data_IF_570086091675
#
_entry.id   IF_570086091675
#
_cell.length_a   1.000
_cell.length_b   1.000
_cell.length_c   1.000
_cell.angle_alpha   90.00
_cell.angle_beta   90.00
_cell.angle_gamma   90.00
#
_symmetry.space_group_name_H-M   'P 1'
#
loop_
_entity.id
_entity.type
_entity.pdbx_description
1 polymer ?
#
# COMPACT_ATOMS: atom_id res chain seq x y z
N UNK A 1 27.34 -30.19 -43.37
CA UNK A 1 26.54 -30.40 -42.23
C UNK A 1 26.65 -30.10 -40.67
N UNK A 2 26.91 -29.00 -40.48
CA UNK A 2 27.36 -28.80 -38.89
C UNK A 2 26.14 -28.97 -38.39
N UNK A 3 25.77 -29.71 -37.16
CA UNK A 3 24.62 -30.03 -36.66
C UNK A 3 25.22 -28.80 -35.37
N UNK A 4 24.35 -28.08 -34.81
CA UNK A 4 24.82 -27.32 -33.50
C UNK A 4 24.82 -27.52 -32.42
N UNK A 5 25.45 -27.57 -31.64
CA UNK A 5 25.99 -28.05 -30.60
C UNK A 5 24.35 -28.33 -29.78
N UNK A 6 23.94 -29.41 -29.21
CA UNK A 6 22.94 -29.90 -28.24
C UNK A 6 24.12 -29.41 -26.99
N UNK A 7 23.23 -28.24 -26.62
CA UNK A 7 23.62 -28.14 -24.95
C UNK A 7 23.14 -29.00 -24.14
N UNK A 8 23.74 -29.58 -23.90
CA UNK A 8 23.99 -30.85 -23.01
C UNK A 8 23.71 -30.32 -21.67
N UNK A 9 22.14 -30.12 -21.23
CA UNK A 9 21.25 -29.63 -20.28
C UNK A 9 21.30 -30.19 -18.84
N UNK A 10 22.59 -29.64 -18.14
CA UNK A 10 23.02 -30.05 -16.89
C UNK A 10 21.17 -30.40 -16.08
N UNK A 11 21.25 -31.56 -14.85
CA UNK A 11 20.10 -31.60 -14.81
C UNK A 11 20.06 -31.09 -14.08
N UNK A 12 20.43 -29.81 -13.26
CA UNK A 12 19.91 -28.70 -12.77
C UNK A 12 19.01 -27.33 -13.74
N UNK A 13 19.61 -27.56 -15.14
CA UNK A 13 19.08 -26.10 -15.47
C UNK A 13 17.76 -27.17 -16.11
N UNK A 14 17.75 -28.55 -16.37
CA UNK A 14 16.59 -29.03 -16.89
C UNK A 14 15.27 -28.85 -16.12
N UNK A 15 15.59 -28.99 -14.15
CA UNK A 15 14.63 -29.31 -13.39
C UNK A 15 14.48 -27.63 -13.30
N UNK A 16 15.19 -26.47 -13.33
CA UNK A 16 14.83 -25.38 -13.58
C UNK A 16 13.85 -24.69 -14.61
N UNK A 17 13.81 -25.20 -15.89
CA UNK A 17 13.22 -24.94 -16.94
C UNK A 17 11.90 -26.01 -16.79
N UNK A 18 11.51 -26.84 -16.29
CA UNK A 18 10.79 -27.55 -15.73
C UNK A 18 9.83 -26.60 -14.95
N UNK A 19 10.46 -26.19 -13.98
CA UNK A 19 9.68 -25.05 -13.31
C UNK A 19 9.25 -23.47 -13.72
N UNK A 20 9.92 -23.40 -14.79
CA UNK A 20 9.30 -22.16 -15.67
C UNK A 20 8.71 -22.58 -16.45
N UNK A 21 8.52 -24.02 -17.24
CA UNK A 21 7.51 -24.40 -18.58
C UNK A 21 6.09 -23.87 -17.91
N UNK A 22 5.56 -23.91 -16.77
CA UNK A 22 4.14 -23.20 -16.88
C UNK A 22 4.11 -21.77 -17.29
N UNK A 23 5.15 -20.85 -16.97
CA UNK A 23 5.24 -19.74 -17.31
C UNK A 23 5.38 -19.47 -18.84
N UNK A 24 6.22 -20.19 -19.76
CA UNK A 24 6.12 -20.01 -20.85
C UNK A 24 5.24 -20.07 -21.59
N UNK A 25 4.74 -21.77 -21.08
CA UNK A 25 3.50 -21.94 -21.71
C UNK A 25 2.33 -20.92 -21.94
N UNK A 26 2.34 -20.53 -21.02
CA UNK A 26 1.38 -19.50 -20.26
C UNK A 26 1.75 -17.83 -21.06
N UNK A 27 2.18 -17.70 -21.64
CA UNK A 27 3.25 -16.57 -22.32
C UNK A 27 3.26 -15.24 -21.30
N UNK A 28 3.55 -15.87 -19.74
CA UNK A 28 3.46 -14.68 -18.53
C UNK A 28 5.16 -14.37 -18.14
N UNK A 29 5.91 -15.79 -18.73
CA UNK A 29 7.17 -15.33 -18.24
C UNK A 29 8.04 -13.70 -18.98
N UNK A 30 7.24 -13.56 -19.63
CA UNK A 30 7.69 -12.17 -20.48
C UNK A 30 7.68 -11.32 -19.07
N UNK A 31 6.35 -11.23 -18.74
CA UNK A 31 5.80 -10.11 -17.41
C UNK A 31 6.62 -9.93 -16.57
N UNK A 32 7.26 -11.06 -16.26
CA UNK A 32 7.65 -11.52 -15.01
C UNK A 32 9.27 -10.92 -15.74
N UNK A 33 10.42 -11.18 -16.22
CA UNK A 33 10.92 -10.54 -16.73
C UNK A 33 11.26 -9.04 -16.87
N UNK A 34 9.58 -8.36 -17.60
CA UNK A 34 9.48 -6.71 -17.33
C UNK A 34 9.01 -6.34 -15.82
N UNK A 35 8.79 -6.83 -15.13
CA UNK A 35 8.47 -6.42 -13.83
C UNK A 35 9.81 -6.43 -13.14
N UNK A 36 10.75 -7.63 -13.58
CA UNK A 36 11.93 -7.60 -12.73
C UNK A 36 12.83 -6.47 -13.32
N UNK A 37 12.64 -6.15 -14.87
CA UNK A 37 13.58 -5.16 -15.35
C UNK A 37 12.97 -3.25 -14.41
N UNK A 38 11.62 -3.32 -14.38
CA UNK A 38 11.51 -2.79 -14.05
C UNK A 38 11.99 -2.05 -12.77
N UNK A 39 11.73 -3.54 -11.77
CA UNK A 39 12.21 -3.06 -10.42
C UNK A 39 14.11 -2.91 -10.61
N UNK A 40 14.86 -3.39 -11.54
CA UNK A 40 15.90 -3.09 -11.15
C UNK A 40 16.13 -1.58 -12.01
N UNK A 41 15.35 -1.49 -12.42
CA UNK A 41 15.34 0.26 -13.11
C UNK A 41 14.98 1.05 -11.80
N UNK A 42 14.17 0.58 -10.73
CA UNK A 42 13.67 1.25 -9.82
C UNK A 42 14.95 1.32 -8.91
N UNK A 43 15.37 -0.08 -8.66
CA UNK A 43 16.58 -0.07 -7.47
C UNK A 43 18.34 0.89 -8.22
N UNK A 44 18.11 0.66 -8.83
CA UNK A 44 19.56 1.77 -9.79
C UNK A 44 19.45 3.27 -9.71
N UNK A 45 17.73 3.59 -9.43
CA UNK A 45 17.41 5.32 -9.61
C UNK A 45 17.40 5.78 -7.81
N UNK A 46 17.57 4.34 -6.81
CA UNK A 46 17.13 4.57 -5.47
C UNK A 46 18.68 4.39 -4.85
N UNK A 47 19.15 6.29 -4.74
CA UNK A 47 20.26 5.92 -3.36
C UNK A 47 20.18 5.91 -2.10
N UNK A 48 20.83 5.73 -1.25
CA UNK A 48 20.80 5.24 0.01
C UNK A 48 19.43 6.73 0.69
N UNK A 49 19.79 8.03 0.31
CA UNK A 49 18.91 8.91 0.72
C UNK A 49 17.47 8.71 0.35
N UNK A 50 17.00 8.79 -1.02
CA UNK A 50 16.26 8.17 -1.23
C UNK A 50 15.14 6.72 -0.45
N UNK A 51 16.17 5.97 -0.31
CA UNK A 51 15.67 4.56 0.74
C UNK A 51 15.13 5.34 1.98
N UNK A 52 15.85 6.30 2.73
CA UNK A 52 15.42 6.35 3.75
C UNK A 52 14.41 7.20 3.90
N UNK A 53 14.14 7.98 2.73
CA UNK A 53 13.09 9.10 2.61
C UNK A 53 11.61 8.09 2.20
N UNK A 54 11.79 7.21 1.60
CA UNK A 54 10.40 6.14 1.33
C UNK A 54 10.41 5.43 2.38
N UNK A 55 11.21 4.82 3.50
CA UNK A 55 10.98 4.36 4.37
C UNK A 55 10.28 5.44 5.33
N UNK A 56 10.59 6.68 5.59
CA UNK A 56 10.09 7.52 6.65
C UNK A 56 8.43 7.78 6.12
N UNK A 57 8.23 7.79 5.17
CA UNK A 57 7.11 8.04 4.00
C UNK A 57 6.14 6.83 4.52
N UNK A 58 6.50 5.69 4.44
CA UNK A 58 6.39 4.61 4.50
C UNK A 58 5.99 4.27 6.00
N UNK A 59 6.86 4.67 6.54
CA UNK A 59 6.46 4.42 8.52
C UNK A 59 5.33 5.80 8.59
N UNK A 60 5.84 6.93 8.37
CA UNK A 60 4.16 7.76 8.28
C UNK A 60 3.00 7.27 7.59
N UNK A 61 3.00 7.08 6.88
CA UNK A 61 1.90 7.01 5.92
C UNK A 61 1.02 5.60 6.75
N UNK A 62 1.94 4.48 7.14
CA UNK A 62 1.13 3.65 8.05
C UNK A 62 0.56 3.86 9.38
N UNK A 63 1.66 4.74 9.50
CA UNK A 63 1.14 5.24 11.31
C UNK A 63 -0.52 5.98 11.16
N UNK A 64 -0.25 6.75 9.99
CA UNK A 64 -1.50 7.95 9.97
C UNK A 64 -2.69 6.60 9.35
N UNK A 65 -2.73 5.74 8.62
CA UNK A 65 -3.24 4.70 8.25
C UNK A 65 -3.72 3.47 9.77
N UNK A 66 -2.54 3.74 10.36
CA UNK A 66 -3.19 2.70 11.34
C UNK A 66 -4.38 3.36 12.36
N UNK A 67 -3.43 4.84 12.79
CA UNK A 67 -4.38 6.19 13.85
C UNK A 67 -5.90 6.01 13.38
N UNK A 68 -5.91 6.49 12.47
CA UNK A 68 -7.28 6.57 11.76
C UNK A 68 -8.17 5.10 11.43
N UNK A 69 -7.62 3.90 11.22
CA UNK A 69 -8.17 2.80 11.31
C UNK A 69 -8.77 2.38 12.23
N UNK A 70 -7.95 2.37 13.79
CA UNK A 70 -7.79 2.17 15.25
C UNK A 70 -9.12 3.40 15.53
N UNK A 71 -8.93 4.44 14.87
CA UNK A 71 -10.24 5.19 15.21
C UNK A 71 -11.37 5.41 14.98
N UNK A 72 -11.53 4.63 13.57
CA UNK A 72 -13.14 3.93 13.20
C UNK A 72 -13.30 3.00 13.84
N UNK A 73 -12.31 2.03 14.44
CA UNK A 73 -12.37 0.52 14.84
C UNK A 73 -13.30 0.86 16.30
N UNK A 74 -12.70 1.82 17.09
CA UNK A 74 -13.02 2.21 18.12
C UNK A 74 -14.68 2.85 18.45
N UNK A 75 -15.09 3.75 17.22
CA UNK A 75 -16.12 4.88 17.06
C UNK A 75 -16.84 3.23 16.94
N UNK A 76 -17.16 2.31 15.64
CA UNK A 76 -17.74 1.06 15.68
C UNK A 76 -18.18 0.65 16.63
N UNK A 77 -17.36 0.41 17.27
CA UNK A 77 -17.58 -1.15 18.82
C UNK A 77 -18.43 0.18 19.34
N UNK A 78 -18.24 1.77 19.84
CA UNK A 78 -18.89 2.43 20.64
C UNK A 78 -19.96 2.40 20.07
N UNK A 79 -20.53 2.63 19.08
CA UNK A 79 -21.97 2.71 18.22
C UNK A 79 -22.53 1.09 18.27
N UNK A 80 -21.94 0.46 17.99
CA UNK A 80 -22.33 -1.11 18.07
C UNK A 80 -22.77 -2.00 19.82
N UNK A 81 -22.05 -1.21 20.48
CA UNK A 81 -22.57 -1.02 22.10
C UNK A 81 -23.97 -0.38 22.83
N UNK A 82 -24.42 1.01 21.49
CA UNK A 82 -25.67 1.52 21.65
C UNK A 82 -26.86 0.15 22.06
N UNK A 83 -28.02 0.24 22.56
CA UNK A 83 -28.89 -0.46 22.22
C UNK A 83 -30.13 0.11 21.33
N UNK A 84 -30.16 1.13 20.46
CA UNK A 84 -30.55 2.08 19.57
C UNK A 84 -29.74 2.92 18.66
N UNK A 85 -30.30 2.45 17.35
CA UNK A 85 -29.58 4.05 16.33
C UNK A 85 -29.80 5.56 17.13
N UNK A 86 -28.39 6.46 16.82
CA UNK A 86 -28.68 7.73 17.39
C UNK A 86 -29.75 8.37 16.75
N UNK A 87 -30.74 8.89 16.79
CA UNK A 87 -31.60 9.85 16.69
C UNK A 87 -30.46 11.45 15.52
N UNK A 88 -31.49 11.95 15.42
CA UNK A 88 -30.70 13.41 14.44
C UNK A 88 -30.33 14.41 15.73
N UNK A 89 -30.95 14.75 17.00
CA UNK A 89 -30.96 15.38 17.82
C UNK A 89 -29.53 14.63 18.19
N UNK A 90 -29.47 13.61 18.40
CA UNK A 90 -28.28 13.11 19.32
C UNK A 90 -26.90 13.33 18.52
N UNK A 91 -26.76 13.48 16.57
CA UNK A 91 -25.82 13.40 15.93
C UNK A 91 -25.38 15.06 15.98
N UNK A 92 -26.56 15.93 16.27
CA UNK A 92 -26.30 17.51 16.18
C UNK A 92 -25.57 17.77 17.72
N UNK A 93 -25.97 17.16 19.10
CA UNK A 93 -25.05 16.60 20.22
C UNK A 93 -23.74 16.35 20.00
N UNK A 94 -23.53 15.73 19.39
CA UNK A 94 -22.21 15.09 18.96
C UNK A 94 -20.93 15.71 18.68
N UNK A 95 -21.70 16.63 17.72
CA UNK A 95 -21.09 17.70 16.83
C UNK A 95 -20.66 18.49 18.21
N UNK A 96 -21.11 19.29 19.28
CA UNK A 96 -20.86 20.16 19.81
C UNK A 96 -20.29 19.17 21.27
N UNK A 97 -19.49 18.57 20.98
CA UNK A 97 -18.71 17.54 21.85
C UNK A 97 -17.66 18.06 22.28
N UNK A 98 -16.66 17.72 23.05
CA UNK A 98 -15.57 18.79 22.88
C UNK A 98 -14.52 18.20 21.98
N UNK A 99 -14.46 16.55 22.11
CA UNK A 99 -13.38 16.11 20.97
C UNK A 99 -14.18 15.65 19.22
N UNK A 100 -15.16 16.23 19.47
CA UNK A 100 -15.78 16.18 18.30
C UNK A 100 -15.59 17.14 17.45
N UNK A 101 -15.43 18.50 18.18
CA UNK A 101 -15.22 20.06 17.99
C UNK A 101 -13.62 20.20 17.52
N UNK A 102 -12.90 19.50 18.19
CA UNK A 102 -11.01 19.27 18.10
C UNK A 102 -11.00 18.90 16.81
N UNK A 103 -11.77 17.43 16.25
CA UNK A 103 -11.65 17.32 15.44
C UNK A 103 -12.05 17.22 14.04
N UNK A 104 -12.91 18.30 13.88
CA UNK A 104 -13.64 19.41 13.38
C UNK A 104 -12.78 20.42 13.18
N UNK A 105 -12.32 20.61 14.06
CA UNK A 105 -10.98 21.92 13.42
C UNK A 105 -9.36 21.73 13.22
N UNK A 106 -9.48 20.32 13.35
CA UNK A 106 -8.23 19.68 13.20
C UNK A 106 -8.13 19.67 11.27
N UNK A 107 -9.37 19.21 10.73
CA UNK A 107 -9.78 18.70 9.59
C UNK A 107 -10.09 20.31 8.95
N UNK A 108 -10.27 21.29 9.33
CA UNK A 108 -10.71 22.85 8.87
C UNK A 108 -9.26 23.39 8.57
N UNK A 109 -8.51 23.51 10.16
CA UNK A 109 -7.20 23.99 9.73
C UNK A 109 -6.24 22.95 8.70
N UNK A 110 -6.38 21.74 8.42
CA UNK A 110 -5.64 20.84 7.45
C UNK A 110 -6.49 21.77 5.99
N UNK A 111 -7.13 21.53 5.93
CA UNK A 111 -7.84 22.61 4.77
C UNK A 111 -7.79 23.87 4.29
N UNK A 112 -7.25 24.69 5.30
CA UNK A 112 -6.57 25.98 5.60
C UNK A 112 -5.34 25.78 5.23
N UNK A 113 -4.79 24.93 5.49
CA UNK A 113 -3.24 24.97 5.72
C UNK A 113 -2.80 24.69 3.56
N UNK A 114 -3.77 23.74 3.45
CA UNK A 114 -3.85 23.38 1.82
C UNK A 114 -3.82 24.58 1.17
N UNK A 115 -4.75 25.30 0.93
CA UNK A 115 -5.73 26.10 0.30
C UNK A 115 -4.17 27.31 0.68
N UNK A 116 -3.72 27.38 1.39
CA UNK A 116 -2.85 28.27 1.44
C UNK A 116 -1.40 28.29 0.75
N UNK A 117 -1.27 26.75 0.39
CA UNK A 117 0.36 26.94 -0.54
C UNK A 117 -0.37 26.18 -1.69
N UNK A 118 -1.71 26.59 -2.15
CA UNK A 118 -2.43 26.24 -3.61
C UNK A 118 -1.93 27.69 -4.49
#
# INVERSE_FOLDING_TARGET
MNMPEEMSATPGFTALMAKLQPLIDGGRLENIVDLLSLVSDIADLLDAAMVEKLAQLFESSTAATWTVSNAVRVAKAEVSAQSAAPGTLALLKLLNEEDTRKGVAVVLKTLNVIGRQL
#
